data_IF_243330010079
#
_entry.id   IF_243330010079
#
_cell.length_a   1.000
_cell.length_b   1.000
_cell.length_c   1.000
_cell.angle_alpha   90.00
_cell.angle_beta   90.00
_cell.angle_gamma   90.00
#
_symmetry.space_group_name_H-M   'P 1'
#
loop_
_entity.id
_entity.type
_entity.pdbx_description
1 polymer ?
#
# COMPACT_ATOMS: atom_id res chain seq x y z
N UNK A 1 5.57 -16.37 -14.91
CA UNK A 1 4.21 -15.78 -15.41
C UNK A 1 4.42 -14.35 -16.32
N UNK A 2 3.32 -13.94 -16.67
CA UNK A 2 2.98 -12.70 -17.50
C UNK A 2 2.25 -11.51 -16.86
N UNK A 3 1.97 -11.54 -15.63
CA UNK A 3 1.08 -11.15 -14.92
C UNK A 3 1.76 -10.07 -13.86
N UNK A 4 1.71 -9.25 -14.12
CA UNK A 4 1.76 -8.17 -12.96
C UNK A 4 0.73 -7.81 -11.93
N UNK A 5 0.86 -8.13 -10.45
CA UNK A 5 0.03 -7.93 -9.49
C UNK A 5 0.51 -6.89 -8.83
N UNK A 6 -0.27 -5.94 -8.08
CA UNK A 6 -0.39 -4.99 -7.51
C UNK A 6 -1.37 -4.65 -6.05
N UNK A 7 -0.99 -4.38 -4.96
CA UNK A 7 -1.86 -4.17 -3.47
C UNK A 7 -1.68 -3.29 -3.21
N UNK A 8 -2.39 -2.11 -2.59
CA UNK A 8 -1.96 -0.93 -2.05
C UNK A 8 -3.69 -0.41 -1.56
N UNK A 9 -3.44 0.59 -0.77
CA UNK A 9 -4.30 1.63 -0.91
C UNK A 9 -4.40 3.08 -1.30
N UNK A 10 -5.60 3.96 -0.89
CA UNK A 10 -5.73 5.43 -1.81
C UNK A 10 -5.48 5.63 -0.20
N UNK A 11 -5.42 5.49 1.21
CA UNK A 11 -5.20 6.35 2.54
C UNK A 11 -4.98 5.61 3.64
N UNK A 12 -4.62 6.13 4.85
CA UNK A 12 -5.06 5.01 6.18
C UNK A 12 -6.43 5.93 6.66
N UNK A 13 -6.89 5.35 7.38
CA UNK A 13 -8.20 5.77 8.18
C UNK A 13 -8.18 5.40 9.75
N UNK A 14 -8.19 6.48 10.55
CA UNK A 14 -8.79 6.11 12.36
C UNK A 14 -7.35 5.66 12.64
N UNK A 15 -6.09 5.84 12.55
CA UNK A 15 -5.21 5.78 13.03
C UNK A 15 -5.13 4.14 14.09
N UNK A 16 -5.54 3.47 13.16
CA UNK A 16 -6.26 2.46 13.46
C UNK A 16 -4.34 1.86 14.48
N UNK A 17 -4.60 1.10 15.93
CA UNK A 17 -3.27 1.03 16.55
C UNK A 17 -3.54 -0.27 16.92
N UNK A 18 -2.35 -1.39 17.16
CA UNK A 18 -2.44 -2.57 18.40
C UNK A 18 -2.37 -1.88 19.22
N UNK A 19 -2.83 -1.82 20.25
CA UNK A 19 -2.17 -0.93 21.62
C UNK A 19 -1.70 -2.36 22.36
N UNK A 20 -0.80 -1.56 23.48
CA UNK A 20 0.05 -2.53 24.51
C UNK A 20 -0.93 -3.18 25.25
N UNK A 21 -0.15 -4.39 25.27
CA UNK A 21 -0.90 -5.47 26.20
C UNK A 21 -1.97 -6.39 25.04
N UNK A 22 -1.58 -6.27 24.13
CA UNK A 22 -2.10 -7.36 23.63
C UNK A 22 -1.53 -8.40 22.58
N UNK A 23 -2.47 -9.56 23.05
CA UNK A 23 -1.48 -10.78 23.09
C UNK A 23 -2.28 -11.78 21.83
N UNK A 24 -0.96 -12.81 21.64
CA UNK A 24 -1.85 -13.66 20.12
C UNK A 24 -3.23 -14.36 20.61
N UNK A 25 -4.33 -13.99 19.63
CA UNK A 25 -5.71 -14.64 19.84
C UNK A 25 -6.51 -13.57 20.66
N UNK A 26 -6.01 -12.83 21.26
CA UNK A 26 -6.29 -11.53 22.21
C UNK A 26 -5.71 -9.73 21.77
N UNK A 27 -5.70 -9.31 20.95
CA UNK A 27 -5.55 -8.53 20.22
C UNK A 27 -6.39 -6.95 21.00
N UNK A 28 -5.66 -5.95 20.99
CA UNK A 28 -6.35 -5.09 22.01
C UNK A 28 -6.24 -3.95 20.80
N UNK A 29 -7.10 -3.37 20.33
CA UNK A 29 -7.18 -2.31 19.43
C UNK A 29 -7.84 -0.73 19.63
N UNK A 30 -7.33 0.29 18.90
CA UNK A 30 -8.05 1.21 19.05
C UNK A 30 -7.80 2.65 17.85
N UNK A 31 -8.54 3.64 17.84
CA UNK A 31 -8.42 4.74 16.79
C UNK A 31 -8.01 5.54 17.45
N UNK A 32 -7.23 6.27 16.88
CA UNK A 32 -7.17 7.68 17.27
C UNK A 32 -7.60 9.20 16.72
N UNK A 33 -8.09 8.57 15.71
CA UNK A 33 -8.96 9.61 14.90
C UNK A 33 -10.31 9.06 14.04
N UNK A 34 -11.20 9.73 13.87
CA UNK A 34 -12.24 9.65 13.30
C UNK A 34 -12.66 9.95 11.31
N UNK A 35 -11.52 9.80 11.14
CA UNK A 35 -11.39 10.50 9.56
C UNK A 35 -9.91 9.71 8.77
N UNK A 36 -9.67 10.04 7.75
CA UNK A 36 -8.48 9.73 7.23
C UNK A 36 -7.27 10.54 7.72
N UNK A 37 -6.34 9.73 7.75
CA UNK A 37 -4.55 9.87 8.07
C UNK A 37 -3.78 10.45 7.02
N UNK A 38 -2.87 11.06 6.89
CA UNK A 38 -1.55 11.30 6.16
C UNK A 38 -0.33 10.36 6.01
N UNK A 39 -0.87 8.89 6.90
CA UNK A 39 0.52 7.60 7.15
C UNK A 39 0.84 7.59 5.62
N UNK A 40 2.05 6.69 5.30
CA UNK A 40 2.32 6.18 3.79
C UNK A 40 1.44 5.13 4.56
N UNK A 41 0.84 4.63 2.63
CA UNK A 41 0.56 3.19 3.02
C UNK A 41 1.59 2.61 1.72
N UNK A 42 1.87 1.19 2.39
CA UNK A 42 2.73 -0.11 1.85
C UNK A 42 1.94 -0.55 0.41
N UNK A 43 2.90 -0.90 -1.04
CA UNK A 43 2.23 -1.11 -2.32
C UNK A 43 3.09 -2.67 -1.89
N UNK A 44 2.16 -3.23 -2.77
CA UNK A 44 3.00 -4.45 -2.45
C UNK A 44 3.22 -5.14 -4.39
N UNK A 45 3.87 -5.63 -5.06
CA UNK A 45 4.05 -6.14 -5.81
C UNK A 45 4.57 -7.12 -6.25
N UNK A 46 3.94 -8.22 -7.03
CA UNK A 46 4.39 -9.45 -7.79
C UNK A 46 4.44 -9.83 -9.28
N UNK A 47 5.04 -10.57 -9.64
CA UNK A 47 5.04 -10.88 -10.98
C UNK A 47 6.17 -10.06 -12.00
N UNK A 48 6.39 -9.84 -13.50
CA UNK A 48 7.03 -9.13 -13.94
C UNK A 48 7.16 -7.79 -14.36
N UNK A 49 8.10 -6.63 -13.92
CA UNK A 49 7.95 -5.30 -13.26
C UNK A 49 7.61 -5.07 -11.77
N UNK A 50 7.48 -6.05 -10.92
CA UNK A 50 6.91 -5.50 -9.63
C UNK A 50 8.17 -4.73 -8.95
N UNK A 51 9.67 -5.35 -9.28
CA UNK A 51 10.97 -4.58 -8.95
C UNK A 51 10.76 -2.97 -8.69
N UNK A 52 9.95 -2.58 -10.19
CA UNK A 52 9.46 -0.94 -10.42
C UNK A 52 9.26 -0.20 -9.04
N UNK A 53 8.29 -1.00 -8.15
CA UNK A 53 7.69 -0.48 -6.91
C UNK A 53 8.06 -0.41 -5.83
N UNK A 54 9.08 -0.72 -5.60
CA UNK A 54 10.13 -0.72 -4.26
C UNK A 54 10.44 0.65 -3.94
N UNK A 55 10.70 0.92 -2.70
CA UNK A 55 10.96 2.41 -2.39
C UNK A 55 9.57 3.45 -1.94
N UNK A 56 10.43 4.41 -1.68
CA UNK A 56 9.09 5.78 -1.61
C UNK A 56 8.57 6.24 -3.07
N UNK A 57 7.41 6.72 -3.35
CA UNK A 57 6.92 7.16 -4.01
C UNK A 57 5.55 7.80 -4.14
N UNK A 58 5.08 8.82 -4.89
CA UNK A 58 3.77 9.34 -5.22
C UNK A 58 2.91 8.36 -5.51
N UNK A 59 1.77 8.34 -5.37
CA UNK A 59 0.90 7.99 -5.47
C UNK A 59 0.36 7.90 -7.29
N UNK A 60 0.74 9.10 -7.78
CA UNK A 60 0.38 9.31 -8.91
C UNK A 60 1.57 8.75 -9.74
N UNK A 61 2.96 8.24 -8.98
CA UNK A 61 3.99 7.40 -10.04
C UNK A 61 3.33 6.29 -10.54
N UNK A 62 1.99 5.26 -9.86
CA UNK A 62 2.07 4.06 -10.02
C UNK A 62 1.24 3.65 -11.31
N UNK A 63 0.86 5.29 -11.79
CA UNK A 63 -0.15 4.86 -12.92
C UNK A 63 0.85 4.93 -13.87
N UNK A 64 1.94 6.21 -14.20
CA UNK A 64 3.24 5.95 -15.06
C UNK A 64 3.95 4.56 -14.70
N UNK A 65 4.20 3.94 -13.36
CA UNK A 65 4.68 2.66 -14.01
C UNK A 65 4.67 1.64 -14.16
N UNK A 66 2.68 1.32 -14.13
CA UNK A 66 2.05 0.93 -14.80
C UNK A 66 1.76 0.63 -16.15
N UNK A 67 1.68 2.29 -16.31
CA UNK A 67 2.06 2.18 -17.95
C UNK A 67 3.38 1.54 -18.85
N UNK A 68 4.09 1.79 -18.26
CA UNK A 68 5.87 1.55 -17.99
C UNK A 68 5.39 0.04 -18.45
N UNK A 69 5.36 -0.82 -17.37
CA UNK A 69 5.41 -2.09 -17.09
C UNK A 69 4.47 -2.94 -18.69
N UNK A 70 3.38 -2.33 -18.79
CA UNK A 70 2.34 -2.57 -19.92
C UNK A 70 3.03 -1.94 -21.47
N UNK A 71 3.88 -1.27 -21.36
CA UNK A 71 4.54 -0.83 -22.86
C UNK A 71 3.94 -0.17 -23.64
N UNK A 72 2.89 1.08 -23.16
CA UNK A 72 1.77 1.42 -23.72
C UNK A 72 2.40 2.93 -23.56
N UNK A 73 2.97 2.87 -25.21
CA UNK A 73 2.90 4.18 -25.50
C UNK A 73 1.72 5.40 -26.28
N UNK A 74 2.01 6.15 -26.24
CA UNK A 74 1.03 7.17 -26.98
C UNK A 74 1.07 7.59 -27.80
#
# INVERSE_FOLDING_TARGET
GHTLVLVTADHETGGFSLLRGSEPGNLKTGFSSGGHTGNYVPIMAYGPGAEAFGGFMDNTDIFFRIKEALRLHE
#
